data_IF_847382166984
#
_entry.id   IF_847382166984
#
_cell.length_a   1.000
_cell.length_b   1.000
_cell.length_c   1.000
_cell.angle_alpha   90.00
_cell.angle_beta   90.00
_cell.angle_gamma   90.00
#
_symmetry.space_group_name_H-M   'P 1'
#
loop_
_entity.id
_entity.type
_entity.pdbx_description
1 polymer ?
#
# COMPACT_ATOMS: atom_id res chain seq x y z
N UNK A 1 12.60 -1.07 -16.00
CA UNK A 1 12.61 -0.04 -16.65
C UNK A 1 12.47 1.19 -15.68
N UNK A 2 13.00 2.54 -16.29
CA UNK A 2 12.72 3.73 -15.22
C UNK A 2 11.54 4.39 -15.24
N UNK A 3 10.72 4.51 -13.77
CA UNK A 3 9.68 4.81 -13.32
C UNK A 3 9.75 6.17 -13.45
N UNK A 4 8.07 6.51 -14.14
CA UNK A 4 7.49 8.42 -14.26
C UNK A 4 7.41 8.81 -13.07
N UNK A 5 7.99 9.79 -12.77
CA UNK A 5 7.17 11.00 -11.67
C UNK A 5 7.01 11.88 -12.37
N UNK A 6 5.57 11.91 -12.29
CA UNK A 6 4.50 13.19 -12.38
C UNK A 6 5.36 14.40 -11.98
N UNK A 7 5.43 15.26 -12.94
CA UNK A 7 6.04 16.83 -12.26
C UNK A 7 4.82 17.49 -11.55
N UNK A 8 3.82 17.19 -11.86
CA UNK A 8 2.64 18.14 -11.30
C UNK A 8 2.62 17.69 -9.86
N UNK A 9 2.42 16.22 -9.09
CA UNK A 9 2.37 15.30 -7.89
C UNK A 9 3.74 14.87 -7.42
N UNK A 10 4.78 15.13 -7.91
CA UNK A 10 5.67 14.21 -7.62
C UNK A 10 5.54 12.77 -6.88
N UNK A 11 4.81 11.98 -7.65
CA UNK A 11 4.41 10.94 -7.40
C UNK A 11 5.05 9.66 -8.46
N UNK A 12 5.34 8.83 -8.12
CA UNK A 12 5.76 7.60 -9.15
C UNK A 12 5.06 6.94 -9.53
N UNK A 13 5.20 6.47 -11.16
CA UNK A 13 4.10 5.67 -11.97
C UNK A 13 5.09 4.72 -12.70
N UNK A 14 4.59 3.25 -13.14
CA UNK A 14 4.64 2.23 -13.97
C UNK A 14 4.92 2.75 -15.37
N UNK A 15 4.10 3.59 -16.09
CA UNK A 15 3.99 4.27 -17.10
C UNK A 15 4.22 5.94 -17.16
N UNK A 16 5.32 6.40 -18.29
CA UNK A 16 5.10 7.64 -18.69
C UNK A 16 3.84 7.67 -18.94
N UNK A 17 3.51 9.34 -18.36
CA UNK A 17 1.77 10.26 -18.50
C UNK A 17 0.60 9.54 -17.95
N UNK A 18 0.63 8.35 -16.89
CA UNK A 18 -0.33 7.83 -16.66
C UNK A 18 -1.39 8.34 -16.41
N UNK A 19 -2.92 8.23 -16.45
CA UNK A 19 -3.80 8.50 -15.76
C UNK A 19 -3.98 8.29 -14.74
N UNK A 20 -4.11 9.26 -13.78
CA UNK A 20 -4.31 9.82 -12.13
C UNK A 20 -4.85 10.63 -11.61
N UNK A 21 -5.84 10.72 -10.52
CA UNK A 21 -5.77 11.85 -10.05
C UNK A 21 -5.04 12.61 -9.38
N UNK A 22 -4.14 13.70 -10.18
CA UNK A 22 -3.45 14.54 -9.72
C UNK A 22 -3.23 15.42 -8.91
N UNK A 23 -3.50 14.88 -7.54
CA UNK A 23 -3.24 15.42 -6.29
C UNK A 23 -2.17 15.43 -5.80
N UNK A 24 -1.26 16.48 -4.69
CA UNK A 24 0.00 15.80 -4.09
C UNK A 24 0.05 15.14 -3.08
N UNK A 25 0.86 14.50 -3.57
CA UNK A 25 1.63 13.81 -2.26
C UNK A 25 0.91 14.17 -0.81
N UNK A 26 1.08 13.33 -0.15
CA UNK A 26 0.97 14.05 1.80
C UNK A 26 1.97 13.06 2.22
N UNK A 27 2.15 13.36 3.63
CA UNK A 27 2.88 12.42 4.79
C UNK A 27 1.95 11.62 4.65
N UNK A 28 2.57 10.49 5.18
CA UNK A 28 1.74 9.31 6.14
C UNK A 28 1.01 10.07 7.58
N UNK A 29 1.93 10.67 8.10
CA UNK A 29 1.14 12.01 9.35
C UNK A 29 -0.06 12.58 9.00
N UNK A 30 -0.22 13.14 7.60
CA UNK A 30 -1.40 13.77 7.02
C UNK A 30 -2.37 12.93 6.43
N UNK A 31 -2.06 11.74 6.13
CA UNK A 31 -3.14 10.57 5.93
C UNK A 31 -3.58 10.00 6.91
N UNK A 32 -2.99 10.29 8.23
CA UNK A 32 -3.73 9.55 9.57
C UNK A 32 -4.08 10.69 10.63
N UNK A 33 -3.60 12.00 10.19
CA UNK A 33 -4.42 12.80 11.04
C UNK A 33 -5.81 12.80 11.70
N UNK A 34 -5.77 12.74 13.04
CA UNK A 34 -7.62 12.21 13.78
C UNK A 34 -7.45 11.05 13.89
N UNK A 35 -6.66 9.90 13.51
CA UNK A 35 -6.76 8.55 13.55
C UNK A 35 -5.47 8.09 13.84
N UNK A 36 -4.68 8.63 14.58
CA UNK A 36 -3.52 8.47 15.47
C UNK A 36 -3.38 6.53 15.91
N UNK A 37 -4.34 6.34 16.27
CA UNK A 37 -4.46 5.13 16.89
C UNK A 37 -3.76 3.44 15.55
N UNK A 38 -4.13 4.44 14.05
CA UNK A 38 -3.92 3.47 13.14
C UNK A 38 -2.74 3.66 12.27
N UNK A 39 -1.91 4.75 13.00
CA UNK A 39 -1.06 4.51 12.42
C UNK A 39 -0.07 3.19 12.87
N UNK A 40 -0.19 3.17 13.84
CA UNK A 40 1.17 1.78 14.39
C UNK A 40 0.58 0.29 13.52
N UNK A 41 -0.42 0.38 13.35
CA UNK A 41 -0.89 -0.75 12.37
C UNK A 41 -0.09 -0.35 11.25
N UNK A 42 -0.16 0.63 10.74
CA UNK A 42 0.29 1.01 9.06
C UNK A 42 1.69 0.84 9.00
N UNK A 43 2.73 0.93 10.19
CA UNK A 43 3.96 1.56 10.14
C UNK A 43 4.01 -0.32 10.45
N UNK A 44 3.46 -0.89 11.31
CA UNK A 44 3.93 -2.47 11.17
C UNK A 44 3.94 -3.47 9.85
N UNK A 45 2.82 -2.84 8.73
CA UNK A 45 2.22 -3.16 7.30
C UNK A 45 3.90 -2.60 6.50
N UNK A 46 3.46 -1.28 6.90
CA UNK A 46 4.83 -0.51 5.87
C UNK A 46 6.49 -1.77 5.95
N UNK A 47 6.46 -1.57 7.94
CA UNK A 47 8.26 -2.38 7.84
C UNK A 47 8.53 -3.76 7.89
N UNK A 48 7.19 -4.35 7.81
CA UNK A 48 7.47 -5.94 6.98
C UNK A 48 7.79 -5.71 5.88
N UNK A 49 7.33 -5.05 4.84
CA UNK A 49 6.87 -4.75 3.22
C UNK A 49 8.58 -4.49 2.92
N UNK A 50 8.84 -3.03 3.96
CA UNK A 50 10.08 -2.79 3.59
C UNK A 50 11.02 -3.75 3.93
N UNK A 51 10.92 -4.91 4.90
CA UNK A 51 11.94 -6.25 5.66
C UNK A 51 12.02 -6.92 4.11
N UNK A 52 11.07 -7.00 3.36
CA UNK A 52 11.24 -7.83 2.05
C UNK A 52 12.35 -7.78 1.23
N UNK A 53 12.58 -5.57 0.95
CA UNK A 53 13.60 -5.66 0.29
C UNK A 53 12.66 -4.00 -0.25
N UNK A 54 13.50 -3.83 -1.21
CA UNK A 54 13.20 -2.29 -1.50
C UNK A 54 11.76 -2.22 -1.90
N UNK A 55 10.58 -1.00 -1.97
CA UNK A 55 9.12 -0.82 -1.53
C UNK A 55 8.95 0.90 -1.56
N UNK A 56 8.53 1.21 -2.77
CA UNK A 56 7.86 2.34 -2.82
C UNK A 56 6.20 2.50 -2.05
N UNK A 57 6.54 3.74 -1.36
CA UNK A 57 5.50 4.18 -0.34
C UNK A 57 4.54 5.42 -1.02
N UNK A 58 3.67 5.48 -1.38
CA UNK A 58 2.98 6.71 -1.83
C UNK A 58 1.77 7.09 -0.91
N UNK A 59 2.00 8.01 0.12
CA UNK A 59 1.37 8.65 1.25
C UNK A 59 0.12 9.56 0.09
N UNK A 60 -1.06 9.32 0.43
CA UNK A 60 -1.89 10.74 0.21
C UNK A 60 -2.89 10.64 0.87
N UNK A 61 -4.21 12.16 0.74
CA UNK A 61 -5.17 12.44 1.31
C UNK A 61 -6.19 10.81 1.75
N UNK A 62 -6.19 9.94 0.51
CA UNK A 62 -7.22 9.22 0.55
C UNK A 62 -6.46 7.83 1.18
N UNK A 63 -5.23 7.63 1.38
CA UNK A 63 -4.64 6.26 2.12
C UNK A 63 -3.06 6.35 1.43
N UNK A 64 -2.75 4.95 1.80
CA UNK A 64 -0.96 4.66 1.58
C UNK A 64 -0.98 4.15 0.72
N UNK A 65 0.17 3.82 -0.38
CA UNK A 65 0.00 3.02 -1.44
C UNK A 65 1.54 2.48 -1.62
N UNK A 66 1.29 0.80 -1.52
CA UNK A 66 2.75 0.10 -1.73
C UNK A 66 3.35 -0.09 -3.03
N UNK A 67 4.11 -0.15 -3.49
CA UNK A 67 4.63 -0.54 -4.73
C UNK A 67 6.13 -1.02 -4.49
N UNK A 68 5.96 -2.07 -5.27
CA UNK A 68 7.67 -2.33 -6.28
C UNK A 68 7.57 -2.14 -7.45
N UNK A 69 7.60 -3.22 -8.48
CA UNK A 69 7.43 -2.18 -9.88
C UNK A 69 5.64 -2.62 -10.30
N UNK A 70 5.22 -2.82 -9.78
CA UNK A 70 3.06 -2.81 -9.64
C UNK A 70 3.17 -2.38 -8.49
N UNK A 71 1.74 -2.14 -7.99
CA UNK A 71 1.23 -1.92 -6.78
C UNK A 71 0.70 -3.26 -5.98
N UNK A 72 1.02 -3.38 -4.88
CA UNK A 72 1.45 -4.71 -4.24
C UNK A 72 0.09 -4.36 -3.01
N UNK A 73 -0.45 -3.26 -2.58
CA UNK A 73 -1.07 -3.22 -1.57
C UNK A 73 -1.42 -1.57 -1.41
N UNK A 74 -2.93 -1.76 -1.02
CA UNK A 74 -3.65 -0.19 -0.89
C UNK A 74 -4.43 -0.55 1.13
N UNK A 75 -3.29 1.16 1.75
CA UNK A 75 -4.30 0.54 3.02
C UNK A 75 -4.70 2.32 3.59
N UNK A 76 -5.94 2.04 3.72
CA UNK A 76 -7.01 3.45 3.72
C UNK A 76 -7.58 3.28 5.20
N UNK A 77 -7.27 4.43 5.69
CA UNK A 77 -7.85 4.59 7.23
C UNK A 77 -9.55 4.88 7.18
N UNK A 78 -10.11 4.25 7.68
CA UNK A 78 -11.55 4.08 7.97
C UNK A 78 -11.88 4.64 9.42
N UNK A 79 -13.40 5.00 9.95
CA UNK A 79 -13.88 5.37 10.85
C UNK A 79 -13.92 4.30 12.15
N UNK A 80 -13.57 3.11 11.87
CA UNK A 80 -13.54 2.21 12.82
C UNK A 80 -12.30 1.15 12.25
N UNK A 81 -11.62 1.47 11.34
CA UNK A 81 -11.04 0.19 11.29
C UNK A 81 -9.92 0.48 10.41
N UNK A 82 -8.99 -0.07 9.90
CA UNK A 82 -7.36 0.45 8.88
C UNK A 82 -8.04 -0.69 7.80
N UNK A 83 -8.47 -0.04 6.39
CA UNK A 83 -8.10 -1.23 5.57
C UNK A 83 -7.20 -1.60 4.75
N UNK A 84 -7.15 -2.75 4.37
CA UNK A 84 -5.92 -2.84 3.53
C UNK A 84 -6.55 -3.81 2.33
N UNK A 85 -6.06 -3.22 1.26
CA UNK A 85 -6.39 -4.20 0.05
C UNK A 85 -4.87 -4.76 -0.32
N UNK A 86 -5.01 -6.09 -0.19
CA UNK A 86 -3.73 -7.03 -1.18
C UNK A 86 -3.66 -7.31 -2.21
N UNK A 87 -2.94 -7.07 -3.40
CA UNK A 87 -2.98 -7.92 -3.81
C UNK A 87 -2.75 -9.39 -4.32
N UNK A 88 -3.41 -10.24 -4.75
CA UNK A 88 -2.64 -12.27 -4.73
C UNK A 88 -3.36 -12.47 -6.42
N UNK A 89 -1.85 -13.27 -6.85
CA UNK A 89 -2.28 -14.13 -7.63
C UNK A 89 -3.06 -15.29 -7.77
N UNK A 90 -4.59 -15.42 -8.12
CA UNK A 90 -5.30 -16.51 -8.06
C UNK A 90 -4.49 -17.95 -8.25
N UNK A 91 -4.69 -18.72 -8.08
CA UNK A 91 -4.83 -20.41 -8.01
C UNK A 91 -5.06 -20.67 -9.45
N UNK A 92 -6.40 -20.08 -9.52
CA UNK A 92 -6.22 -20.28 -11.46
C UNK A 92 -5.89 -19.53 -12.43
N UNK A 93 -5.09 -18.39 -11.73
CA UNK A 93 -4.23 -17.09 -12.78
C UNK A 93 -5.33 -16.23 -12.68
N UNK A 94 -6.41 -16.65 -11.70
CA UNK A 94 -7.51 -15.44 -11.63
C UNK A 94 -6.66 -14.17 -10.73
N UNK A 95 -6.46 -13.11 -11.09
CA UNK A 95 -5.54 -11.80 -10.18
C UNK A 95 -6.70 -11.10 -9.04
N UNK A 96 -6.43 -11.60 -8.11
CA UNK A 96 -8.14 -10.70 -7.20
C UNK A 96 -7.08 -9.86 -6.00
N UNK A 97 -7.94 -8.77 -5.88
CA UNK A 97 -7.62 -7.86 -4.55
C UNK A 97 -8.70 -8.53 -3.42
N UNK A 98 -7.79 -8.72 -2.22
CA UNK A 98 -7.97 -9.29 -1.01
C UNK A 98 -8.31 -7.72 0.29
N UNK A 99 -9.38 -8.14 0.60
CA UNK A 99 -9.33 -7.11 1.48
C UNK A 99 -9.49 -7.16 3.06
N UNK A 100 -9.22 -7.04 3.96
CA UNK A 100 -9.12 -6.91 5.05
C UNK A 100 -9.13 -5.86 5.86
N UNK A 101 -9.89 -5.74 7.11
CA UNK A 101 -10.05 -4.34 8.00
C UNK A 101 -9.44 -5.23 9.36
N UNK A 102 -8.39 -4.11 9.63
CA UNK A 102 -7.69 -3.80 10.64
C UNK A 102 -8.00 -2.90 11.74
N UNK A 103 -7.90 -3.78 13.40
CA UNK A 103 -8.75 -2.79 14.46
C UNK A 103 -7.67 -2.92 15.24
N UNK A 104 -6.81 -3.60 15.22
CA UNK A 104 -5.56 -3.57 16.24
C UNK A 104 -4.42 -4.56 15.41
N UNK A 105 -2.73 -4.05 16.08
CA UNK A 105 -1.81 -4.60 15.68
C UNK A 105 -1.57 -6.23 15.21
N UNK A 106 -1.95 -6.99 16.38
CA UNK A 106 -2.35 -8.24 16.47
C UNK A 106 -2.85 -8.99 14.86
N UNK A 107 -3.88 -7.88 14.25
CA UNK A 107 -4.19 -7.97 13.01
C UNK A 107 -3.43 -8.64 11.78
N UNK A 108 -2.30 -8.10 11.94
CA UNK A 108 -0.91 -7.81 10.84
C UNK A 108 -0.26 -9.10 11.30
N UNK A 109 -1.27 -10.68 11.09
CA UNK A 109 -0.99 -11.76 11.94
C UNK A 109 0.14 -12.46 10.49
N UNK A 110 0.37 -13.46 10.60
CA UNK A 110 0.85 -14.04 9.94
C UNK A 110 0.10 -15.05 8.34
N UNK A 111 -0.91 -15.16 8.61
CA UNK A 111 -1.65 -14.83 7.32
C UNK A 111 -1.83 -13.51 6.62
N UNK A 112 -1.54 -12.48 6.84
CA UNK A 112 -1.29 -11.11 6.27
C UNK A 112 -0.30 -10.79 5.77
N UNK A 113 0.41 -11.41 6.20
CA UNK A 113 2.41 -11.37 6.31
C UNK A 113 2.37 -12.11 4.97
N UNK A 114 2.18 -13.38 4.72
CA UNK A 114 2.09 -14.51 3.98
C UNK A 114 1.34 -13.55 2.52
N UNK A 115 0.20 -13.24 2.73
CA UNK A 115 -0.31 -12.40 1.57
C UNK A 115 0.27 -11.38 0.99
N UNK A 116 1.48 -10.38 1.73
CA UNK A 116 1.93 -9.49 1.52
C UNK A 116 3.55 -9.86 0.90
N UNK A 117 3.56 -11.04 1.48
CA UNK A 117 4.95 -11.90 0.72
C UNK A 117 4.77 -12.17 -0.77
N UNK A 118 3.94 -13.03 -0.70
CA UNK A 118 3.08 -13.27 -2.58
C UNK A 118 2.86 -12.12 -3.09
N UNK A 119 2.34 -11.36 -2.76
CA UNK A 119 2.31 -9.92 -3.60
C UNK A 119 3.43 -9.19 -3.71
N UNK A 120 4.42 -9.19 -2.85
CA UNK A 120 5.60 -8.47 -3.29
C UNK A 120 6.71 -8.93 -3.73
N UNK A 121 6.54 -10.84 -4.22
CA UNK A 121 7.29 -11.55 -5.16
C UNK A 121 7.04 -11.19 -6.50
N UNK A 122 5.20 -11.32 -6.79
CA UNK A 122 4.95 -11.03 -7.88
C UNK A 122 4.57 -9.41 -8.41
N UNK A 123 5.10 -8.23 -7.19
CA UNK A 123 5.27 -7.18 -7.87
C UNK A 123 6.48 -6.83 -8.73
N UNK A 124 7.60 -7.36 -8.60
CA UNK A 124 8.91 -7.76 -9.06
C UNK A 124 8.90 -7.61 -10.78
#
# INVERSE_FOLDING_TARGET
MARWTCPACDREFDRTRQSHVCVPGCTIDDTFRGREWQRPICDEIVGFVAGLGPVHVDAVGVGVFLKRQRKLAEIRPKVRALSIWVWRPGLSGDRAWQKRNLTDRTDVDDQLRDWLTESYDAAG
#
